data_IF_353655692377
#
_entry.id   IF_353655692377
#
_cell.length_a   1.000
_cell.length_b   1.000
_cell.length_c   1.000
_cell.angle_alpha   90.00
_cell.angle_beta   90.00
_cell.angle_gamma   90.00
#
_symmetry.space_group_name_H-M   'P 1'
#
loop_
_entity.id
_entity.type
_entity.pdbx_description
1 polymer ?
#
# COMPACT_ATOMS: atom_id res chain seq x y z
N UNK A 1 15.13 5.97 -8.29
CA UNK A 1 14.52 6.94 -6.89
C UNK A 1 14.33 7.99 -7.17
N UNK A 2 14.87 9.72 -7.52
CA UNK A 2 14.63 10.80 -7.93
C UNK A 2 13.11 10.41 -8.59
N UNK A 3 12.77 9.87 -9.57
CA UNK A 3 11.25 9.74 -9.83
C UNK A 3 9.96 9.47 -9.33
N UNK A 4 10.68 8.39 -8.24
CA UNK A 4 9.41 7.88 -7.14
C UNK A 4 9.62 9.17 -5.92
N UNK A 5 10.64 10.21 -5.43
CA UNK A 5 10.14 11.31 -4.92
C UNK A 5 9.51 12.38 -5.65
N UNK A 6 9.57 12.37 -6.86
CA UNK A 6 9.26 13.46 -7.45
C UNK A 6 8.11 13.21 -7.70
N UNK A 7 7.53 11.84 -7.88
CA UNK A 7 6.02 11.75 -7.87
C UNK A 7 5.02 11.87 -6.60
N UNK A 8 5.65 11.55 -5.63
CA UNK A 8 4.90 11.54 -4.27
C UNK A 8 4.65 12.90 -3.86
N UNK A 9 5.55 14.11 -3.96
CA UNK A 9 6.04 15.43 -3.85
C UNK A 9 5.11 16.40 -4.73
N UNK A 10 4.70 15.27 -5.70
CA UNK A 10 3.86 16.48 -6.83
C UNK A 10 2.30 15.61 -6.35
N UNK A 11 2.06 14.61 -6.09
CA UNK A 11 1.05 14.09 -5.15
C UNK A 11 0.38 14.62 -4.11
N UNK A 12 1.63 15.37 -3.33
CA UNK A 12 1.15 16.15 -2.00
C UNK A 12 1.09 17.36 -2.23
N UNK A 13 1.48 18.24 -3.23
CA UNK A 13 1.06 19.28 -3.35
C UNK A 13 -0.11 19.92 -3.96
N UNK A 14 -0.83 18.15 -4.45
CA UNK A 14 -2.00 18.10 -4.88
C UNK A 14 -3.42 18.01 -4.27
N UNK A 15 -2.90 16.79 -3.46
CA UNK A 15 -4.04 16.39 -2.27
C UNK A 15 -3.85 16.82 -0.86
N UNK A 16 -2.31 17.13 -0.22
CA UNK A 16 -2.20 17.44 1.01
C UNK A 16 -0.99 18.59 0.64
N UNK A 17 -1.55 19.86 0.18
CA UNK A 17 -0.28 20.94 0.55
C UNK A 17 0.16 21.24 1.72
N UNK A 18 -0.62 21.05 3.04
CA UNK A 18 -0.29 21.61 4.07
C UNK A 18 0.82 20.95 5.39
N UNK A 19 0.48 19.87 4.19
CA UNK A 19 1.67 18.40 4.87
C UNK A 19 3.21 18.98 4.87
N UNK A 20 3.74 18.94 6.27
CA UNK A 20 5.06 19.30 5.96
C UNK A 20 6.34 18.38 4.73
N UNK A 21 7.16 18.77 4.40
CA UNK A 21 7.83 18.56 3.14
C UNK A 21 8.71 17.37 4.08
N UNK A 22 9.51 17.77 5.39
CA UNK A 22 9.87 17.17 6.44
C UNK A 22 9.45 15.64 6.73
N UNK A 23 8.34 16.01 7.08
CA UNK A 23 7.27 15.06 7.15
C UNK A 23 7.58 13.83 6.68
N UNK A 24 7.18 14.08 4.83
CA UNK A 24 7.09 12.92 3.86
C UNK A 24 8.34 13.02 3.59
N UNK A 25 9.76 13.23 3.49
CA UNK A 25 10.99 13.14 3.72
C UNK A 25 11.40 12.04 4.07
N UNK A 26 11.16 12.34 5.56
CA UNK A 26 11.04 10.85 6.61
C UNK A 26 10.82 9.90 5.90
N UNK A 27 9.19 9.50 5.71
CA UNK A 27 8.57 8.48 5.57
C UNK A 27 8.99 7.72 3.76
N UNK A 28 9.57 9.07 3.14
CA UNK A 28 10.64 8.58 1.85
C UNK A 28 11.82 7.98 1.74
N UNK A 29 12.48 8.43 3.29
CA UNK A 29 13.51 8.00 3.41
C UNK A 29 13.88 6.58 3.82
N UNK A 30 12.68 5.90 4.47
CA UNK A 30 12.54 4.91 5.45
C UNK A 30 12.09 3.77 4.12
N UNK A 31 11.19 4.35 3.17
CA UNK A 31 11.03 3.35 1.96
C UNK A 31 12.32 2.97 0.93
N UNK A 32 13.47 3.79 1.32
CA UNK A 32 14.61 3.91 0.25
C UNK A 32 15.71 2.91 1.47
N UNK A 33 15.55 3.22 2.09
CA UNK A 33 16.35 2.79 2.92
C UNK A 33 16.24 1.09 3.09
N UNK A 34 14.66 0.68 3.05
CA UNK A 34 14.28 -0.68 3.32
C UNK A 34 13.65 -1.41 1.67
N UNK A 35 14.71 -0.57 1.32
CA UNK A 35 14.46 -0.91 0.16
C UNK A 35 12.74 -1.42 -0.48
N UNK A 36 12.09 -0.71 -0.10
CA UNK A 36 10.28 -0.61 -0.34
C UNK A 36 9.74 0.44 -1.55
N UNK A 37 10.45 0.70 -2.07
CA UNK A 37 9.99 2.02 -3.31
C UNK A 37 9.39 0.99 -4.09
N UNK A 38 10.24 0.09 -4.84
CA UNK A 38 9.92 -0.63 -6.04
C UNK A 38 8.17 -1.85 -5.64
N UNK A 39 8.50 -1.75 -4.24
CA UNK A 39 7.33 -2.97 -3.10
C UNK A 39 5.64 -1.83 -3.48
N UNK A 40 6.02 -0.31 -3.35
CA UNK A 40 5.35 0.51 -2.85
C UNK A 40 4.29 1.18 -4.75
N UNK A 41 5.27 0.97 -5.39
CA UNK A 41 5.05 1.09 -7.07
C UNK A 41 3.87 -0.25 -7.86
N UNK A 42 4.89 -1.23 -7.40
CA UNK A 42 4.17 -2.93 -7.57
C UNK A 42 2.69 -2.61 -6.94
N UNK A 43 2.34 -2.01 -5.77
CA UNK A 43 1.67 -1.84 -5.00
C UNK A 43 0.49 -1.07 -5.14
N UNK A 44 0.61 0.42 -5.73
CA UNK A 44 0.22 1.18 -6.19
C UNK A 44 -0.30 0.79 -7.74
N UNK A 45 0.30 -0.22 -8.79
CA UNK A 45 -0.05 -0.59 -9.72
C UNK A 45 -1.28 -2.00 -9.56
N UNK A 46 -0.96 -2.76 -8.30
CA UNK A 46 -2.27 -3.54 -8.35
C UNK A 46 -3.44 -2.86 -8.12
N UNK A 47 -3.39 -1.68 -7.08
CA UNK A 47 -4.72 -1.39 -6.81
C UNK A 47 -5.30 0.10 -7.87
N UNK A 48 -4.25 0.13 -8.60
CA UNK A 48 -4.96 1.20 -9.75
C UNK A 48 -5.05 0.19 -11.04
N UNK A 49 -4.69 -1.04 -11.36
CA UNK A 49 -5.08 -1.94 -11.96
C UNK A 49 -6.43 -2.43 -11.87
N UNK A 50 -6.60 -3.22 -10.77
CA UNK A 50 -7.83 -3.37 -9.74
C UNK A 50 -9.24 -2.24 -9.96
N UNK A 51 -8.84 -1.36 -9.80
CA UNK A 51 -9.58 -0.37 -9.87
C UNK A 51 -10.11 0.18 -11.41
N UNK A 52 -8.80 0.20 -12.29
CA UNK A 52 -9.02 0.56 -13.53
C UNK A 52 -9.87 -0.56 -14.06
N UNK A 53 -9.36 -1.96 -14.34
CA UNK A 53 -10.36 -3.31 -14.97
C UNK A 53 -11.00 -3.98 -14.37
N UNK A 54 -11.59 -3.77 -13.01
CA UNK A 54 -12.45 -4.53 -12.12
C UNK A 54 -13.78 -3.86 -12.04
N UNK A 55 -13.09 -2.25 -11.35
CA UNK A 55 -14.19 -1.30 -10.68
C UNK A 55 -13.89 -1.40 -9.72
N UNK A 56 -13.17 -1.85 -8.89
CA UNK A 56 -13.07 -1.97 -7.34
C UNK A 56 -12.06 -1.38 -6.76
N UNK A 57 -12.72 -0.93 -5.34
CA UNK A 57 -11.01 -0.08 -4.58
C UNK A 57 -11.13 -1.04 -3.48
N UNK A 58 -9.93 -0.94 -2.58
CA UNK A 58 -9.98 -1.71 -1.01
C UNK A 58 -10.58 -1.01 -0.70
N UNK A 59 -11.05 -1.52 0.38
CA UNK A 59 -11.72 -1.43 1.64
C UNK A 59 -10.80 -0.62 2.70
N UNK A 60 -11.91 0.55 2.88
CA UNK A 60 -11.68 1.56 3.60
C UNK A 60 -11.46 1.65 5.17
N UNK A 61 -10.38 2.23 5.17
CA UNK A 61 -10.01 1.68 6.78
C UNK A 61 -9.78 0.52 7.38
N UNK A 62 -9.68 -0.50 6.79
CA UNK A 62 -9.06 -1.67 6.88
C UNK A 62 -7.75 -2.13 7.02
N UNK A 63 -7.06 -1.71 5.72
CA UNK A 63 -5.98 -1.86 5.15
C UNK A 63 -4.85 -1.64 6.52
N UNK A 64 -3.37 -2.41 6.34
CA UNK A 64 -2.85 -2.43 7.20
C UNK A 64 -1.86 -0.74 7.22
N UNK A 65 -2.05 -0.51 5.56
CA UNK A 65 -1.26 0.91 5.63
C UNK A 65 -1.72 2.14 5.59
N UNK A 66 -3.60 1.82 5.99
CA UNK A 66 -3.85 3.17 6.40
C UNK A 66 -3.59 3.80 7.38
N UNK A 67 -3.89 5.68 6.73
CA UNK A 67 -3.08 6.44 7.73
C UNK A 67 -1.48 6.49 7.55
N UNK A 68 -0.88 5.69 6.49
CA UNK A 68 0.21 6.51 6.41
C UNK A 68 0.31 7.55 4.70
N UNK A 69 1.34 8.01 5.33
CA UNK A 69 1.11 9.44 3.93
C UNK A 69 1.52 9.27 2.23
N UNK A 70 2.69 8.47 2.36
CA UNK A 70 3.10 7.77 1.56
C UNK A 70 1.99 7.01 0.57
N UNK A 71 1.46 5.79 0.99
CA UNK A 71 0.38 5.05 0.67
C UNK A 71 -0.63 5.49 0.18
N UNK A 72 -1.23 6.89 0.92
CA UNK A 72 -2.43 7.52 0.23
C UNK A 72 -2.45 7.98 -0.33
N UNK A 73 -1.02 8.90 -0.69
CA UNK A 73 -0.46 10.05 -1.91
C UNK A 73 -0.36 8.98 -3.24
N UNK A 74 0.14 7.76 -3.06
CA UNK A 74 0.27 6.99 -4.55
C UNK A 74 -1.52 6.64 -4.48
N UNK A 75 -2.32 6.78 -3.72
CA UNK A 75 -3.75 5.89 -3.90
C UNK A 75 -4.14 4.60 -3.79
N UNK A 76 -3.10 3.63 -3.07
CA UNK A 76 -3.29 2.52 -2.33
C UNK A 76 -3.69 2.26 -1.74
N UNK A 77 -4.00 3.84 -0.41
CA UNK A 77 -5.29 3.82 0.40
C UNK A 77 -5.90 4.75 0.16
N UNK A 78 -6.77 4.89 0.88
CA UNK A 78 -8.26 5.94 0.94
C UNK A 78 -8.67 6.93 1.74
N UNK A 79 -8.05 6.26 2.93
CA UNK A 79 -7.89 6.83 4.55
C UNK A 79 -6.70 7.87 4.84
N UNK A 80 -7.25 9.06 4.46
CA UNK A 80 -6.58 10.43 4.81
C UNK A 80 -5.48 10.04 6.30
N UNK A 81 -4.44 10.37 6.26
CA UNK A 81 -3.19 10.47 7.13
C UNK A 81 -3.74 11.03 8.22
N UNK A 82 -3.61 11.50 9.81
CA UNK A 82 -4.34 12.17 10.76
C UNK A 82 -1.93 12.69 10.99
N UNK A 83 -2.35 13.94 10.17
CA UNK A 83 -0.78 14.72 10.37
C UNK A 83 -0.63 15.26 12.13
N UNK A 84 -1.57 15.50 12.79
CA UNK A 84 -1.27 15.89 14.33
C UNK A 84 -1.25 14.52 15.27
N UNK A 85 -1.48 13.15 14.94
CA UNK A 85 -0.93 12.08 15.20
C UNK A 85 -0.77 11.15 14.69
N UNK A 86 0.32 10.93 13.70
CA UNK A 86 0.89 9.76 12.66
C UNK A 86 1.17 8.43 13.22
N UNK A 87 0.17 7.55 12.84
CA UNK A 87 0.16 6.60 13.61
C UNK A 87 0.49 6.21 12.23
N UNK A 88 1.73 5.83 11.77
CA UNK A 88 1.88 5.83 10.25
C UNK A 88 2.77 4.54 10.61
N UNK A 89 2.68 3.37 9.55
CA UNK A 89 3.31 2.14 9.76
C UNK A 89 5.23 2.74 9.51
N UNK A 90 5.58 3.44 8.97
CA UNK A 90 6.93 3.90 8.56
C UNK A 90 7.31 4.92 9.57
N UNK A 91 6.82 4.76 10.60
CA UNK A 91 7.35 5.84 11.74
C UNK A 91 8.70 5.37 12.27
N UNK A 92 8.02 4.51 13.12
CA UNK A 92 9.52 3.24 13.61
C UNK A 92 10.61 2.56 12.64
N UNK A 93 11.33 3.43 11.96
CA UNK A 93 12.17 3.09 10.83
C UNK A 93 13.15 1.64 11.40
N UNK A 94 13.17 1.99 12.46
CA UNK A 94 14.46 0.90 13.04
C UNK A 94 13.86 -0.23 13.86
N UNK A 95 12.46 -0.47 13.56
CA UNK A 95 11.79 -1.53 14.32
C UNK A 95 11.38 -2.21 12.79
N UNK A 96 10.85 -1.27 11.77
CA UNK A 96 10.16 -1.89 10.67
C UNK A 96 11.10 -3.50 10.35
N UNK A 97 10.02 -4.57 10.36
CA UNK A 97 10.39 -5.63 9.99
C UNK A 97 10.15 -6.05 8.90
N UNK A 98 11.17 -6.70 7.94
CA UNK A 98 11.24 -7.41 6.48
C UNK A 98 10.78 -8.71 6.32
N UNK A 99 10.11 -9.11 5.38
CA UNK A 99 9.42 -8.53 4.21
C UNK A 99 8.61 -7.91 5.31
N UNK A 100 7.78 -6.29 4.92
CA UNK A 100 6.89 -5.47 5.19
C UNK A 100 5.67 -6.30 4.61
N UNK A 101 4.97 -6.63 6.08
CA UNK A 101 3.70 -7.36 6.04
C UNK A 101 2.70 -6.78 5.57
N UNK A 102 1.56 -6.28 4.47
CA UNK A 102 0.71 -5.58 4.29
C UNK A 102 -0.39 -6.61 3.57
N UNK A 103 -1.44 -5.70 4.34
CA UNK A 103 -2.56 -6.33 4.11
C UNK A 103 -4.14 -5.89 3.32
N UNK A 104 -4.53 -6.10 2.19
CA UNK A 104 -5.83 -5.43 1.36
C UNK A 104 -7.04 -6.09 1.44
N UNK A 105 -7.98 -5.34 1.80
CA UNK A 105 -9.40 -6.26 2.42
C UNK A 105 -10.12 -5.19 0.92
N UNK A 106 -11.11 -6.74 0.57
CA UNK A 106 -11.89 -6.64 -0.42
C UNK A 106 -12.70 -7.14 -0.15
N UNK A 107 -14.32 -6.61 -0.55
CA UNK A 107 -15.60 -7.75 -0.28
C UNK A 107 -15.64 -9.08 -0.70
N UNK A 108 -16.02 -9.80 -0.11
CA UNK A 108 -16.33 -10.92 -0.31
C UNK A 108 -16.45 -11.73 -1.74
N UNK A 109 -17.07 -11.04 -2.02
CA UNK A 109 -17.34 -11.54 -3.57
C UNK A 109 -16.08 -11.06 -4.38
N UNK A 110 -15.61 -9.99 -4.35
CA UNK A 110 -14.63 -9.09 -5.10
C UNK A 110 -13.13 -9.84 -4.75
N UNK A 111 -12.79 -10.37 -3.46
CA UNK A 111 -11.43 -10.57 -3.29
C UNK A 111 -11.11 -11.72 -3.85
N UNK A 112 -11.86 -12.95 -4.70
CA UNK A 112 -11.45 -13.70 -5.67
C UNK A 112 -11.05 -13.39 -7.10
N UNK A 113 -11.61 -12.26 -7.83
CA UNK A 113 -11.47 -11.73 -8.99
C UNK A 113 -10.05 -11.11 -9.01
N UNK A 114 -10.25 -10.40 -7.78
CA UNK A 114 -8.77 -9.44 -7.33
C UNK A 114 -7.42 -10.44 -7.49
N UNK A 115 -7.60 -11.68 -6.58
CA UNK A 115 -6.63 -12.54 -6.60
C UNK A 115 -6.21 -13.55 -7.97
N UNK A 116 -7.51 -13.56 -8.95
CA UNK A 116 -7.22 -14.18 -10.42
C UNK A 116 -6.36 -13.09 -10.89
N UNK A 117 -6.82 -11.55 -10.69
CA UNK A 117 -6.56 -10.84 -11.59
C UNK A 117 -5.15 -10.55 -11.30
N UNK A 118 -4.33 -10.31 -10.19
CA UNK A 118 -3.08 -10.64 -9.59
C UNK A 118 -2.11 -11.85 -10.27
N UNK A 119 -2.75 -12.80 -9.87
CA UNK A 119 -2.12 -14.28 -10.32
C UNK A 119 -2.00 -14.19 -12.17
N UNK A 120 -2.76 -13.84 -12.81
CA UNK A 120 -2.37 -13.48 -14.26
C UNK A 120 -1.20 -12.51 -14.90
N UNK A 121 -1.01 -11.27 -13.38
CA UNK A 121 -0.12 -10.62 -14.21
C UNK A 121 1.11 -10.64 -13.00
N UNK A 122 1.29 -11.22 -12.35
CA UNK A 122 2.22 -11.69 -10.96
C UNK A 122 2.20 -12.69 -10.70
N UNK A 123 3.77 -13.60 -10.93
CA UNK A 123 4.17 -15.15 -11.12
C UNK A 123 4.41 -15.86 -9.48
N UNK A 124 4.25 -14.59 -8.45
CA UNK A 124 4.44 -15.03 -6.83
C UNK A 124 3.33 -15.46 -6.29
N UNK A 125 2.27 -15.18 -6.41
CA UNK A 125 0.99 -15.74 -5.90
C UNK A 125 0.79 -17.02 -5.37
N UNK A 126 0.95 -16.99 -4.36
CA UNK A 126 0.77 -18.13 -3.63
C UNK A 126 -0.15 -18.13 -2.48
N UNK A 127 -0.80 -19.56 -1.75
CA UNK A 127 -1.43 -19.56 -1.05
C UNK A 127 -0.91 -20.04 0.73
N UNK A 128 -0.85 -18.83 2.23
CA UNK A 128 -0.35 -19.45 3.24
C UNK A 128 -1.87 -19.49 4.03
N UNK A 129 -1.45 -20.39 4.65
CA UNK A 129 -2.68 -20.77 6.05
C UNK A 129 -4.24 -20.29 5.21
N UNK A 130 -4.21 -20.51 3.98
CA UNK A 130 -5.80 -20.68 3.47
C UNK A 130 -6.37 -18.85 3.08
N UNK A 131 -4.58 -18.25 2.81
CA UNK A 131 -5.16 -16.88 2.19
C UNK A 131 -3.90 -16.39 1.37
N UNK A 132 -4.77 -15.98 0.25
CA UNK A 132 -3.75 -15.86 -0.75
C UNK A 132 -3.12 -14.56 -0.73
N UNK A 133 -1.34 -14.44 -0.83
CA UNK A 133 -0.43 -13.97 -1.03
C UNK A 133 0.38 -13.43 -2.15
N UNK A 134 0.67 -12.45 -2.54
CA UNK A 134 1.84 -12.18 -3.64
C UNK A 134 3.14 -12.11 -2.30
N UNK A 135 3.72 -12.59 -2.80
CA UNK A 135 5.24 -12.69 -2.08
C UNK A 135 6.69 -11.82 -2.56
N UNK A 136 6.92 -10.74 -2.48
CA UNK A 136 7.91 -10.31 -2.60
C UNK A 136 9.19 -10.42 -2.37
N UNK A 137 10.58 -9.27 -2.36
CA UNK A 137 11.55 -9.68 -1.77
C UNK A 137 11.80 -8.77 -0.92
N UNK A 138 10.79 -7.99 -0.25
CA UNK A 138 10.76 -6.77 1.06
C UNK A 138 9.56 -6.50 1.10
N UNK A 139 8.55 -7.69 0.80
CA UNK A 139 7.00 -7.18 0.94
C UNK A 139 6.01 -8.83 0.54
N UNK A 140 5.26 -9.09 1.47
CA UNK A 140 4.58 -10.01 1.42
C UNK A 140 2.72 -9.04 1.40
N UNK A 141 2.12 -9.23 0.53
CA UNK A 141 0.38 -8.90 0.50
C UNK A 141 -0.09 -9.89 0.70
N UNK A 142 -1.19 -9.56 1.19
CA UNK A 142 -2.01 -10.78 2.17
C UNK A 142 -3.25 -10.08 1.46
N UNK A 143 -4.17 -10.52 0.87
CA UNK A 143 -5.39 -10.37 0.15
C UNK A 143 -6.72 -10.74 1.01
N UNK A 144 -7.60 -10.27 2.56
CA UNK A 144 -8.69 -10.58 2.38
C UNK A 144 -9.82 -10.11 2.58
N UNK A 145 -10.94 -10.69 2.87
CA UNK A 145 -12.35 -10.40 2.97
C UNK A 145 -12.37 -10.09 3.76
N UNK A 146 -13.49 -8.78 3.66
CA UNK A 146 -13.92 -7.76 4.95
C UNK A 146 -15.06 -8.96 5.16
N UNK A 147 -15.00 -9.35 6.75
CA UNK A 147 -15.72 -10.34 7.62
C UNK A 147 -17.20 -9.29 7.57
N UNK A 148 -18.18 -9.13 7.02
CA UNK A 148 -19.07 -8.60 7.75
C UNK A 148 -20.23 -9.34 8.96
N UNK A 149 -19.99 -8.56 10.15
CA UNK A 149 -20.48 -9.09 11.27
C UNK A 149 -22.05 -8.88 11.52
#
# INVERSE_FOLDING_TARGET
MESFRFQVMWEKNRRMPELPDESLNTELDVLCEKGLVDEMLVLRDIVEGVRKELGYQTEMGKGSLEGTVVPFLLGITTTEPDLAQPNNVLSDAEHLRLPLEVVLYYDNEIRNRVVDWVKLRYETVKTQLGQPILKRSNMVVEFKRVMKS
#
